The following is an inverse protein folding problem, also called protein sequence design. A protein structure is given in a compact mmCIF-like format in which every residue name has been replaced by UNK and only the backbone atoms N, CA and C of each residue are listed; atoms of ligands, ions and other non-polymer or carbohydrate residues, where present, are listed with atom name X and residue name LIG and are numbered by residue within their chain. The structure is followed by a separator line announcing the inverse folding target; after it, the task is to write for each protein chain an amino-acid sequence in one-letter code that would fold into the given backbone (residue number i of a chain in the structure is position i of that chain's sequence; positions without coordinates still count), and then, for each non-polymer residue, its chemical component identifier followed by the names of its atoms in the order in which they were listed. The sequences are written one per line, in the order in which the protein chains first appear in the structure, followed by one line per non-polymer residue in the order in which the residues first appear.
data_IF_509497094150
#
_entry.id   IF_509497094150
#
_cell.length_a   1.000
_cell.length_b   1.000
_cell.length_c   1.000
_cell.angle_alpha   90.00
_cell.angle_beta   90.00
_cell.angle_gamma   90.00
#
_symmetry.space_group_name_H-M   'P 1'
#
loop_
_entity.id
_entity.type
_entity.pdbx_description
1 polymer ?
#
# COMPACT_ATOMS: atom_id res chain seq x y z
N UNK A 1 -2.52 -22.22 25.14
CA UNK A 1 -3.55 -22.63 26.19
C UNK A 1 -4.42 -21.82 25.46
N UNK A 2 -6.06 -22.28 25.34
CA UNK A 2 -7.09 -21.20 25.08
C UNK A 2 -7.40 -21.41 26.35
N UNK A 3 -7.91 -19.97 27.55
CA UNK A 3 -8.73 -19.49 28.03
C UNK A 3 -9.86 -19.23 27.59
N UNK A 4 -10.81 -20.15 27.57
CA UNK A 4 -12.07 -19.68 27.51
C UNK A 4 -12.46 -19.02 28.69
N UNK A 5 -12.76 -17.39 28.74
CA UNK A 5 -13.87 -16.86 29.92
C UNK A 5 -14.79 -16.92 29.36
N UNK A 6 -15.49 -17.53 30.70
CA UNK A 6 -17.16 -18.02 29.65
C UNK A 6 -18.15 -16.81 30.12
N UNK A 7 -17.73 -15.66 31.50
CA UNK A 7 -18.28 -14.66 31.39
C UNK A 7 -17.93 -13.44 30.50
N UNK A 8 -17.02 -13.22 30.05
CA UNK A 8 -16.99 -12.33 29.15
C UNK A 8 -16.78 -12.86 27.46
N UNK A 9 -17.21 -12.08 26.68
CA UNK A 9 -16.57 -12.42 25.36
C UNK A 9 -15.92 -11.99 24.23
N UNK A 10 -14.75 -12.75 25.05
CA UNK A 10 -13.31 -12.69 24.88
C UNK A 10 -12.93 -14.07 24.89
N UNK A 11 -12.31 -14.50 23.96
CA UNK A 11 -11.09 -15.88 23.65
C UNK A 11 -9.71 -14.87 23.86
N UNK A 12 -8.78 -16.14 24.29
CA UNK A 12 -6.99 -15.56 24.44
C UNK A 12 -6.48 -16.49 23.83
N UNK A 13 -5.70 -16.41 23.00
CA UNK A 13 -4.76 -17.15 22.52
C UNK A 13 -3.43 -16.37 22.39
N UNK A 14 -2.68 -17.74 22.89
CA UNK A 14 -1.26 -17.01 22.85
C UNK A 14 -0.31 -18.24 21.45
N UNK A 15 -0.21 -17.00 20.50
CA UNK A 15 0.20 -17.52 19.20
C UNK A 15 0.97 -16.87 18.34
N UNK A 16 1.90 -16.98 17.54
CA UNK A 16 3.09 -16.66 16.67
C UNK A 16 3.03 -17.59 15.36
N UNK A 17 3.10 -17.20 14.70
CA UNK A 17 3.35 -15.76 13.75
C UNK A 17 1.79 -14.76 13.54
N UNK A 18 2.39 -13.65 13.54
CA UNK A 18 0.67 -12.91 13.45
C UNK A 18 -0.37 -12.91 12.64
N UNK A 19 -0.15 -13.86 11.35
CA UNK A 19 -0.99 -13.98 10.91
C UNK A 19 -1.67 -15.39 10.97
N UNK A 20 -0.85 -16.27 11.63
CA UNK A 20 -1.37 -17.54 12.22
C UNK A 20 -2.48 -17.07 13.58
N UNK A 21 -1.88 -15.89 14.47
CA UNK A 21 -2.67 -15.66 15.39
C UNK A 21 -4.20 -14.87 14.54
N UNK A 22 -3.95 -13.73 13.80
CA UNK A 22 -5.44 -13.48 13.07
C UNK A 22 -6.25 -14.65 12.43
N UNK A 23 -6.01 -15.65 12.03
CA UNK A 23 -6.41 -16.67 11.25
C UNK A 23 -7.40 -17.60 12.42
N UNK A 24 -6.52 -17.84 13.53
CA UNK A 24 -7.08 -18.70 14.64
C UNK A 24 -8.48 -17.71 15.21
N UNK A 25 -7.97 -16.64 15.61
CA UNK A 25 -8.76 -15.34 16.21
C UNK A 25 -10.06 -15.67 15.40
N UNK A 26 -10.08 -15.15 13.85
CA UNK A 26 -11.18 -15.56 12.73
C UNK A 26 -11.83 -16.69 13.28
N UNK A 27 -11.26 -18.18 12.74
CA UNK A 27 -11.98 -19.23 13.24
C UNK A 27 -12.61 -19.37 14.34
N UNK A 28 -12.52 -18.87 15.96
CA UNK A 28 -12.78 -19.13 16.80
C UNK A 28 -14.37 -18.03 17.34
N UNK A 29 -13.77 -17.12 16.59
CA UNK A 29 -15.16 -16.08 16.43
C UNK A 29 -16.36 -16.54 15.14
N UNK A 30 -17.44 -16.31 15.56
CA UNK A 30 -18.79 -16.15 15.17
C UNK A 30 -19.12 -15.14 14.35
N UNK A 31 -19.40 -13.89 14.53
CA UNK A 31 -19.62 -12.75 13.99
C UNK A 31 -19.46 -12.73 12.54
N UNK A 32 -20.60 -12.31 11.72
CA UNK A 32 -20.88 -12.05 10.33
C UNK A 32 -19.89 -11.50 10.20
N UNK A 33 -19.39 -10.46 10.78
CA UNK A 33 -18.28 -9.19 10.42
C UNK A 33 -17.02 -8.95 11.24
N UNK A 34 -15.91 -8.83 10.93
CA UNK A 34 -14.94 -8.98 11.23
C UNK A 34 -14.13 -7.64 11.44
N UNK A 35 -13.43 -7.48 12.76
CA UNK A 35 -13.19 -6.26 13.31
C UNK A 35 -11.71 -6.11 13.32
N UNK A 36 -10.80 -5.44 13.13
CA UNK A 36 -9.33 -5.66 13.30
C UNK A 36 -9.22 -4.77 14.22
N UNK A 37 -8.06 -5.02 15.44
CA UNK A 37 -7.51 -4.30 16.43
C UNK A 37 -6.22 -4.86 16.79
N UNK A 38 -4.96 -4.07 16.82
CA UNK A 38 -3.61 -4.80 17.81
C UNK A 38 -4.09 -4.16 18.66
N UNK A 39 -3.61 -4.74 19.85
CA UNK A 39 -3.44 -4.93 21.68
C UNK A 39 -3.16 -3.81 21.76
N UNK A 40 -2.22 -3.08 21.09
CA UNK A 40 -1.75 -1.68 21.73
C UNK A 40 -2.24 -0.29 21.43
N UNK A 41 -3.50 -0.41 20.26
CA UNK A 41 -3.98 0.54 19.85
C UNK A 41 -5.37 0.83 20.32
N UNK A 42 -5.77 1.46 20.38
CA UNK A 42 -7.50 2.18 20.76
C UNK A 42 -8.10 2.74 19.86
N UNK A 43 -9.73 2.70 19.64
CA UNK A 43 -10.43 2.54 18.58
C UNK A 43 -11.57 4.14 19.37
N UNK A 44 -12.40 4.86 18.31
CA UNK A 44 -13.23 5.30 18.92
C UNK A 44 -14.35 4.71 18.92
N UNK A 45 -15.47 4.79 20.00
CA UNK A 45 -16.82 4.33 20.31
C UNK A 45 -17.68 3.66 19.15
N UNK A 46 -17.44 5.13 18.50
CA UNK A 46 -18.36 4.61 17.16
C UNK A 46 -17.56 4.09 15.93
N UNK A 47 -16.35 3.79 15.72
CA UNK A 47 -15.88 3.05 14.81
C UNK A 47 -16.77 2.11 14.48
N UNK A 48 -16.95 0.83 15.28
CA UNK A 48 -17.62 -0.44 14.42
C UNK A 48 -19.12 0.25 14.04
N UNK A 49 -19.75 1.14 14.44
CA UNK A 49 -21.00 1.44 14.19
C UNK A 49 -21.17 1.74 12.68
N UNK A 50 -20.07 2.87 12.55
CA UNK A 50 -20.04 3.45 11.13
C UNK A 50 -19.45 2.38 9.87
N UNK A 51 -18.43 1.74 10.59
CA UNK A 51 -17.71 0.50 9.35
C UNK A 51 -18.72 -0.50 8.71
N UNK A 52 -19.50 -0.51 9.97
CA UNK A 52 -20.78 -1.29 10.12
C UNK A 52 -21.35 -1.20 8.88
N UNK A 53 -22.28 0.07 8.97
CA UNK A 53 -23.32 1.31 8.50
C UNK A 53 -22.50 0.71 6.71
N UNK A 54 -21.48 1.16 6.21
CA UNK A 54 -20.46 0.94 5.08
C UNK A 54 -20.93 -0.52 4.83
N UNK A 55 -20.08 -1.69 5.35
CA UNK A 55 -19.57 -2.94 5.05
C UNK A 55 -21.49 -3.20 4.45
N UNK A 56 -22.41 -2.87 5.26
CA UNK A 56 -23.77 -3.16 4.67
C UNK A 56 -24.01 -2.73 2.97
N UNK A 57 -23.59 -1.64 2.76
CA UNK A 57 -23.76 -1.28 1.76
C UNK A 57 -23.00 -2.04 0.51
N UNK A 58 -21.86 -2.16 1.30
CA UNK A 58 -20.46 -2.74 0.43
C UNK A 58 -19.75 -4.02 0.81
N UNK A 59 -21.09 -5.28 0.97
CA UNK A 59 -20.07 -6.27 1.35
C UNK A 59 -19.37 -7.06 1.41
N UNK A 60 -18.92 -6.81 0.08
CA UNK A 60 -17.06 -7.43 -0.62
C UNK A 60 -16.37 -6.47 -0.34
N UNK A 61 -16.26 -5.29 0.17
CA UNK A 61 -15.67 -4.49 0.60
C UNK A 61 -14.46 -4.79 1.88
N UNK A 62 -13.09 -4.18 1.51
CA UNK A 62 -12.61 -4.28 2.92
C UNK A 62 -12.29 -2.51 3.37
N UNK A 63 -12.98 -2.69 4.56
CA UNK A 63 -13.35 -1.16 5.19
C UNK A 63 -12.12 -0.52 5.95
N UNK A 64 -11.47 0.65 5.79
CA UNK A 64 -10.71 1.25 7.14
C UNK A 64 -11.47 2.34 7.33
N UNK A 65 -10.91 2.94 8.42
CA UNK A 65 -11.14 4.68 8.58
C UNK A 65 -9.88 5.54 8.82
N UNK A 66 -10.09 6.18 8.88
CA UNK A 66 -8.63 7.83 9.54
C UNK A 66 -8.37 7.30 10.43
N UNK A 67 -7.07 7.81 10.70
CA UNK A 67 -6.44 7.09 11.99
C UNK A 67 -5.63 8.15 12.63
N UNK A 68 -5.44 8.86 13.92
CA UNK A 68 -4.24 9.49 14.42
C UNK A 68 -2.80 8.84 15.05
N UNK A 69 -1.82 9.02 15.51
CA UNK A 69 -0.95 8.30 15.82
C UNK A 69 -0.42 8.93 17.24
N UNK A 70 -0.39 8.23 18.23
CA UNK A 70 0.31 8.73 19.20
C UNK A 70 2.01 8.10 19.43
N UNK A 71 2.80 8.91 19.54
CA UNK A 71 3.08 10.64 19.52
C UNK A 71 2.36 10.79 18.24
N UNK A 72 1.79 11.90 18.06
CA UNK A 72 0.64 11.96 16.38
C UNK A 72 1.84 12.81 15.54
N UNK A 73 3.36 13.35 15.73
CA UNK A 73 4.16 13.26 14.60
C UNK A 73 4.83 12.31 13.81
N UNK A 74 4.24 10.95 14.71
CA UNK A 74 4.97 9.50 14.53
C UNK A 74 4.46 9.13 12.80
N UNK A 75 5.57 9.35 11.88
CA UNK A 75 5.55 8.94 10.17
C UNK A 75 4.59 9.70 9.51
N UNK A 76 4.46 11.00 9.78
CA UNK A 76 3.65 12.34 9.95
C UNK A 76 3.14 12.36 8.15
N UNK A 77 3.89 12.34 7.29
CA UNK A 77 4.00 12.16 6.16
C UNK A 77 2.86 11.19 5.25
N UNK A 78 2.96 9.93 5.91
CA UNK A 78 2.23 8.76 5.29
C UNK A 78 0.78 8.96 6.27
N UNK A 79 0.38 9.31 7.76
CA UNK A 79 -0.92 9.61 8.23
C UNK A 79 -1.12 10.71 7.67
N UNK A 80 -0.55 11.38 6.74
CA UNK A 80 -1.36 12.89 6.05
C UNK A 80 -1.74 12.28 4.36
N UNK A 81 -0.94 11.12 4.02
CA UNK A 81 -1.34 10.56 2.80
C UNK A 81 -2.30 9.59 3.04
N UNK A 82 -2.72 8.78 3.76
CA UNK A 82 -3.20 7.76 4.36
C UNK A 82 -4.52 8.50 4.07
N UNK A 83 -5.03 9.71 5.42
CA UNK A 83 -6.17 10.12 5.50
C UNK A 83 -5.91 11.19 4.37
N UNK A 84 -5.51 11.88 3.36
CA UNK A 84 -5.75 12.32 2.22
C UNK A 84 -6.95 11.73 1.22
N UNK A 85 -6.35 10.61 0.74
CA UNK A 85 -6.98 9.86 0.04
C UNK A 85 -7.88 9.81 -0.44
N UNK A 86 -9.06 10.12 -1.65
CA UNK A 86 -10.28 10.37 -1.99
C UNK A 86 -10.68 8.77 -2.64
N UNK A 87 -11.92 8.66 -2.26
CA UNK A 87 -12.36 6.95 -2.69
C UNK A 87 -11.81 6.55 -4.33
N UNK A 88 -11.63 7.19 -5.16
CA UNK A 88 -11.09 6.52 -6.22
C UNK A 88 -9.30 6.07 -5.69
N UNK A 89 -8.66 7.47 -5.23
CA UNK A 89 -6.93 7.34 -4.56
C UNK A 89 -7.03 5.88 -4.03
N UNK A 90 -8.01 5.51 -3.07
CA UNK A 90 -7.66 4.10 -2.25
C UNK A 90 -7.55 2.91 -3.26
N UNK A 91 -7.98 3.14 -4.40
CA UNK A 91 -8.46 1.70 -5.45
C UNK A 91 -6.65 1.81 -6.50
N UNK A 92 -6.68 3.36 -6.35
CA UNK A 92 -5.34 3.04 -7.70
C UNK A 92 -3.65 3.25 -6.81
N UNK A 93 -3.83 4.05 -5.60
CA UNK A 93 -2.39 4.59 -5.26
C UNK A 93 -2.27 3.56 -4.02
N UNK A 94 -2.31 2.06 -4.47
CA UNK A 94 -1.73 0.81 -4.02
C UNK A 94 -0.44 0.77 -3.60
N UNK A 95 0.30 0.92 -4.81
CA UNK A 95 1.75 0.63 -5.18
C UNK A 95 2.69 1.65 -4.35
N UNK A 96 2.48 2.54 -3.20
CA UNK A 96 3.02 3.43 -2.94
C UNK A 96 4.15 2.69 -1.86
N UNK A 97 5.21 3.05 -1.02
CA UNK A 97 5.81 2.68 -0.21
C UNK A 97 5.18 2.37 1.12
N UNK A 98 4.00 2.90 1.30
CA UNK A 98 3.10 3.09 2.74
C UNK A 98 2.48 2.18 2.98
N UNK A 99 1.92 1.08 1.90
CA UNK A 99 1.51 -0.01 2.07
C UNK A 99 0.29 0.24 1.69
N UNK A 100 -0.86 -0.89 1.94
CA UNK A 100 -2.01 -0.47 1.74
C UNK A 100 -2.68 0.79 2.00
N UNK A 101 -3.39 1.02 1.11
CA UNK A 101 -4.47 2.23 1.19
C UNK A 101 -4.74 2.52 2.44
N UNK A 102 -5.42 1.51 3.35
CA UNK A 102 -6.13 1.61 4.62
C UNK A 102 -4.92 0.93 5.54
N UNK A 103 -4.59 1.27 6.46
CA UNK A 103 -3.96 0.72 7.34
C UNK A 103 -4.17 -0.32 8.10
N UNK A 104 -3.75 -1.27 8.39
CA UNK A 104 -3.88 -2.45 9.40
C UNK A 104 -3.54 -1.48 10.84
N UNK A 105 -4.72 -1.30 11.94
CA UNK A 105 -5.48 -2.22 12.30
C UNK A 105 -7.00 -1.61 11.84
N UNK A 106 -7.46 -0.58 11.09
CA UNK A 106 -8.55 -0.01 10.91
C UNK A 106 -9.09 -1.16 9.83
N UNK A 107 -9.27 -2.26 9.34
CA UNK A 107 -9.38 -2.59 8.45
C UNK A 107 -11.12 -3.36 9.87
N UNK A 108 -12.17 -3.41 8.24
CA UNK A 108 -13.18 -3.89 9.01
C UNK A 108 -14.22 -4.98 7.41
N UNK A 109 -14.51 -6.10 7.57
CA UNK A 109 -15.07 -6.76 6.29
C UNK A 109 -15.99 -7.60 7.20
N UNK A 110 -16.89 -8.09 5.84
CA UNK A 110 -17.58 -9.20 6.13
C UNK A 110 -16.74 -10.31 6.18
N UNK A 111 -17.19 -11.43 7.04
CA UNK A 111 -16.67 -13.34 7.34
C UNK A 111 -16.19 -13.34 5.86
N UNK A 112 -16.90 -12.86 4.72
CA UNK A 112 -17.01 -13.44 3.50
C UNK A 112 -15.55 -13.51 2.76
N UNK A 113 -15.07 -11.80 2.68
CA UNK A 113 -13.81 -10.87 2.69
C UNK A 113 -13.03 -12.35 3.27
N UNK A 114 -12.64 -12.69 4.47
CA UNK A 114 -11.58 -13.04 4.73
C UNK A 114 -12.10 -14.65 3.93
N UNK A 115 -12.65 -15.09 3.29
CA UNK A 115 -13.18 -16.65 2.88
C UNK A 115 -12.76 -16.82 1.47
N UNK A 116 -12.84 -15.61 1.11
CA UNK A 116 -12.96 -15.53 -0.73
C UNK A 116 -11.40 -15.12 -0.27
N UNK A 117 -10.59 -14.34 0.34
CA UNK A 117 -9.25 -14.90 0.12
C UNK A 117 -8.35 -15.83 0.24
N UNK A 118 -8.89 -16.30 1.73
CA UNK A 118 -8.04 -17.93 1.76
C UNK A 118 -7.09 -17.36 3.13
N UNK A 119 -7.47 -16.50 3.96
CA UNK A 119 -7.04 -16.26 5.45
C UNK A 119 -5.71 -15.53 4.83
N UNK A 120 -4.98 -15.03 6.18
CA UNK A 120 -3.80 -14.55 5.98
C UNK A 120 -2.20 -15.26 6.08
N UNK A 121 -1.45 -14.79 5.22
CA UNK A 121 -0.19 -15.94 5.50
C UNK A 121 0.60 -16.03 6.56
N UNK A 122 0.45 -17.15 6.84
CA UNK A 122 1.13 -18.02 7.66
C UNK A 122 2.87 -18.36 7.75
N UNK A 123 3.00 -18.34 7.15
CA UNK A 123 4.71 -18.64 6.68
C UNK A 123 5.65 -18.31 7.70
N UNK A 124 5.50 -17.14 8.54
CA UNK A 124 6.25 -17.00 9.59
C UNK A 124 6.44 -15.30 9.76
N UNK A 125 7.75 -15.36 10.26
CA UNK A 125 8.37 -13.83 10.72
C UNK A 125 9.13 -12.81 9.46
N UNK A 126 8.69 -12.15 9.47
CA UNK A 126 9.18 -11.20 7.99
C UNK A 126 7.86 -11.67 6.99
N UNK A 127 6.71 -11.81 6.91
CA UNK A 127 5.61 -12.09 6.11
C UNK A 127 5.21 -10.71 6.19
N UNK A 128 4.66 -10.14 5.31
CA UNK A 128 4.01 -9.03 5.48
C UNK A 128 2.82 -9.34 5.24
N UNK A 129 1.95 -10.11 5.95
CA UNK A 129 0.99 -10.90 5.66
C UNK A 129 -0.61 -9.79 5.28
N UNK A 130 -0.27 -8.46 5.98
CA UNK A 130 -1.30 -7.78 5.50
C UNK A 130 -1.52 -7.37 3.85
N UNK A 131 -0.35 -7.11 3.43
CA UNK A 131 0.17 -6.67 2.27
C UNK A 131 -0.51 -7.55 1.79
N UNK A 132 -0.30 -9.44 1.97
CA UNK A 132 -0.62 -9.90 0.98
C UNK A 132 -1.88 -10.45 0.66
N UNK A 133 -2.75 -9.93 1.87
CA UNK A 133 -4.14 -10.13 1.92
C UNK A 133 -4.79 -9.33 1.12
N UNK A 134 -4.29 -7.94 1.37
CA UNK A 134 -5.13 -7.21 0.90
C UNK A 134 -4.73 -7.25 -1.11
N UNK A 135 -3.48 -7.50 -1.64
CA UNK A 135 -2.59 -7.83 -2.90
C UNK A 135 -4.42 -8.83 -3.13
N UNK A 136 -4.12 -9.78 -2.58
CA UNK A 136 -4.86 -10.79 -2.74
C UNK A 136 -6.78 -10.41 -2.75
N UNK A 137 -7.00 -9.56 -1.97
CA UNK A 137 -8.52 -8.89 -1.94
C UNK A 137 -9.03 -8.49 -3.74
N UNK A 138 -7.68 -7.92 -3.70
CA UNK A 138 -7.75 -6.55 -5.31
C UNK A 138 -7.82 -7.96 -6.27
N UNK A 139 -6.98 -8.58 -6.44
CA UNK A 139 -6.73 -9.91 -7.50
C UNK A 139 -8.17 -10.14 -7.93
N UNK A 140 -9.17 -10.66 -6.34
CA UNK A 140 -10.63 -10.94 -6.41
C UNK A 140 -11.72 -9.86 -6.59
N UNK A 141 -10.92 -8.72 -7.36
CA UNK A 141 -11.67 -7.37 -7.13
C UNK A 141 -12.51 -7.24 -6.70
N UNK A 142 -12.10 -7.23 -5.36
CA UNK A 142 -12.35 -6.70 -4.00
C UNK A 142 -12.51 -5.10 -4.19
N UNK A 143 -13.37 -4.22 -2.94
CA UNK A 143 -13.03 -2.87 -3.27
C UNK A 143 -12.64 -2.75 -2.31
N UNK A 144 -12.16 -1.74 -1.97
CA UNK A 144 -11.23 -0.14 -1.10
C UNK A 144 -12.56 0.57 -0.29
N UNK A 145 -12.77 0.65 0.59
CA UNK A 145 -13.91 1.75 1.11
C UNK A 145 -13.08 2.16 2.23
N UNK A 146 -13.16 3.37 3.03
CA UNK A 146 -13.06 4.32 4.06
C UNK A 146 -14.16 4.85 4.05
N UNK A 147 -13.97 4.95 6.29
CA UNK A 147 -15.24 6.51 6.69
C UNK A 147 -14.16 7.32 6.73
N UNK A 148 -14.20 8.24 6.12
CA UNK A 148 -13.38 9.33 6.30
C UNK A 148 -13.49 10.23 7.49
N UNK A 149 -13.61 9.25 8.40
CA UNK A 149 -13.83 9.88 9.78
C UNK A 149 -12.07 9.19 10.70
N UNK A 150 -11.48 10.35 11.84
CA UNK A 150 -10.56 9.78 12.80
C UNK A 150 -11.07 8.73 14.22
N UNK A 151 -11.18 7.38 13.29
CA UNK A 151 -11.86 6.20 14.21
C UNK A 151 -10.74 5.28 15.37
N UNK A 152 -9.59 5.13 14.92
CA UNK A 152 -8.48 4.58 15.26
C UNK A 152 -7.36 5.44 15.95
N UNK A 153 -7.01 5.23 16.99
CA UNK A 153 -5.63 5.80 17.76
C UNK A 153 -4.73 4.68 17.53
N UNK A 154 -3.67 4.92 17.09
CA UNK A 154 -2.37 4.26 16.54
C UNK A 154 -1.49 3.91 17.03
N UNK A 155 -0.67 3.41 17.89
CA UNK A 155 0.06 3.55 19.24
C UNK A 155 1.41 3.28 18.45
N UNK A 156 2.18 4.23 17.91
CA UNK A 156 3.60 4.20 16.92
C UNK A 156 5.11 3.67 18.16
N UNK A 157 5.41 2.61 18.27
CA UNK A 157 6.47 2.33 19.21
C UNK A 157 7.66 2.01 18.33
N UNK A 158 8.80 1.69 18.55
CA UNK A 158 10.07 0.99 17.91
C UNK A 158 10.32 -0.27 18.08
N UNK A 159 9.65 -0.75 18.89
CA UNK A 159 9.56 -2.73 18.69
C UNK A 159 8.07 -2.92 18.28
N UNK A 160 7.53 -1.70 17.37
CA UNK A 160 6.62 -2.53 16.08
C UNK A 160 6.93 -3.85 15.76
N UNK A 161 5.85 -5.21 15.08
CA UNK A 161 6.39 -5.87 14.38
C UNK A 161 6.71 -5.68 13.21
N UNK A 162 6.00 -4.21 12.77
CA UNK A 162 6.71 -3.62 10.88
C UNK A 162 8.17 -3.68 10.81
N UNK A 163 8.68 -3.55 11.88
CA UNK A 163 10.29 -3.15 11.69
C UNK A 163 11.02 -4.99 11.49
N UNK A 164 10.73 -5.71 11.72
CA UNK A 164 10.77 -6.75 11.54
C UNK A 164 10.77 -7.68 10.27
N UNK A 165 9.82 -6.94 9.33
CA UNK A 165 10.14 -7.19 8.08
C UNK A 165 11.04 -6.66 7.09
N UNK A 166 11.51 -7.11 6.29
CA UNK A 166 12.58 -6.85 5.32
C UNK A 166 12.22 -5.71 4.41
N UNK A 167 12.53 -4.73 4.27
CA UNK A 167 12.53 -3.82 2.73
C UNK A 167 12.11 -4.14 1.97
N UNK A 168 13.45 -5.27 1.35
CA UNK A 168 13.34 -5.78 0.40
C UNK A 168 12.21 -6.75 -0.07
N UNK A 169 11.75 -7.23 1.06
CA UNK A 169 10.65 -8.19 0.51
C UNK A 169 9.40 -7.46 0.39
N UNK A 170 9.29 -6.41 1.29
CA UNK A 170 8.35 -5.47 0.79
C UNK A 170 8.32 -5.07 -0.67
N UNK A 171 9.82 -4.41 -0.96
CA UNK A 171 9.88 -4.01 -2.53
C UNK A 171 9.83 -5.07 -3.19
N UNK A 172 10.43 -6.33 -3.37
CA UNK A 172 10.08 -7.30 -4.41
C UNK A 172 8.26 -7.18 -4.74
N UNK A 173 7.79 -7.74 -3.57
CA UNK A 173 6.00 -7.46 -3.58
C UNK A 173 5.34 -6.70 -4.18
N UNK A 174 5.84 -5.65 -4.28
CA UNK A 174 4.99 -3.68 -4.78
C UNK A 174 5.41 -4.25 -6.52
N UNK A 175 6.83 -4.43 -6.63
CA UNK A 175 7.40 -4.22 -8.29
C UNK A 175 6.86 -5.96 -8.59
N UNK A 176 6.65 -6.60 -8.31
CA UNK A 176 6.06 -8.16 -8.87
C UNK A 176 4.31 -7.51 -9.29
N UNK A 177 3.91 -6.95 -7.95
CA UNK A 177 1.98 -6.54 -8.23
C UNK A 177 1.63 -5.63 -9.26
N UNK A 178 2.70 -4.52 -9.22
CA UNK A 178 3.19 -3.47 -10.21
C UNK A 178 3.08 -4.19 -11.45
N UNK A 179 4.16 -4.71 -11.58
CA UNK A 179 4.29 -5.77 -12.97
C UNK A 179 2.81 -6.58 -13.30
N UNK A 180 1.93 -7.66 -12.57
CA UNK A 180 1.15 -7.93 -12.45
C UNK A 180 0.12 -7.17 -13.21
N UNK A 181 -0.24 -6.11 -12.38
CA UNK A 181 -1.35 -5.21 -12.75
C UNK A 181 -1.26 -3.76 -13.80
N UNK A 182 0.24 -3.58 -13.76
CA UNK A 182 0.14 -2.34 -14.35
C UNK A 182 1.06 -2.55 -15.60
N UNK A 183 2.43 -2.71 -15.79
CA UNK A 183 3.18 -3.21 -16.73
C UNK A 183 2.86 -4.16 -17.76
N UNK A 184 2.02 -5.07 -17.61
CA UNK A 184 2.10 -6.46 -18.49
C UNK A 184 0.67 -5.63 -19.46
N UNK A 185 0.17 -4.24 -19.46
CA UNK A 185 -0.28 -3.93 -20.17
C UNK A 185 0.05 -2.57 -20.86
N UNK A 186 0.91 -2.52 -20.57
CA UNK A 186 2.07 -0.69 -21.17
C UNK A 186 2.59 -1.81 -22.23
N UNK A 187 2.68 -1.60 -23.19
CA UNK A 187 3.47 -1.39 -24.47
C UNK A 187 5.29 -0.57 -24.22
N UNK A 188 5.37 0.56 -23.29
CA UNK A 188 6.12 0.96 -23.26
C UNK A 188 5.82 2.13 -22.33
N UNK A 189 6.97 2.68 -21.31
CA UNK A 189 6.55 3.55 -20.11
C UNK A 189 8.14 4.08 -20.22
N UNK A 190 8.05 5.45 -19.40
CA UNK A 190 8.80 6.29 -18.76
C UNK A 190 9.62 6.03 -17.18
N UNK A 191 10.22 6.24 -16.33
CA UNK A 191 10.95 5.95 -14.78
C UNK A 191 10.36 7.63 -15.10
N UNK A 192 9.96 8.41 -13.95
CA UNK A 192 10.08 9.51 -13.54
C UNK A 192 10.98 9.20 -12.16
N UNK A 193 12.52 9.31 -12.44
CA UNK A 193 13.25 9.72 -11.38
C UNK A 193 14.67 8.89 -11.75
N UNK A 194 15.46 9.51 -12.25
CA UNK A 194 16.75 9.35 -12.61
C UNK A 194 18.03 9.20 -11.75
N UNK A 195 17.57 8.97 -10.45
CA UNK A 195 18.40 8.34 -9.47
C UNK A 195 18.70 7.50 -8.83
N UNK A 196 18.25 7.32 -7.02
CA UNK A 196 18.68 5.88 -6.40
C UNK A 196 17.41 5.25 -6.44
N UNK A 197 16.16 5.77 -6.85
CA UNK A 197 14.88 5.30 -6.18
C UNK A 197 14.28 4.19 -8.11
N UNK A 198 14.26 5.40 -8.87
CA UNK A 198 14.02 4.99 -10.01
C UNK A 198 15.28 3.76 -10.86
N UNK A 199 16.16 4.07 -11.24
CA UNK A 199 17.20 3.10 -11.13
C UNK A 199 16.92 2.04 -10.36
N UNK A 200 16.93 1.80 -9.05
CA UNK A 200 16.58 0.58 -8.23
C UNK A 200 15.09 -0.15 -8.75
N UNK A 201 14.20 0.47 -9.26
CA UNK A 201 13.21 0.35 -10.03
C UNK A 201 13.18 -0.58 -11.56
N UNK A 202 14.12 0.00 -11.81
CA UNK A 202 14.29 -0.46 -13.94
C UNK A 202 15.39 -2.15 -13.32
N UNK A 203 16.27 -1.59 -12.76
CA UNK A 203 17.22 -3.22 -11.84
C UNK A 203 15.99 -4.30 -12.07
N UNK A 204 15.23 -4.13 -10.71
CA UNK A 204 14.28 -4.74 -10.23
C UNK A 204 12.88 -5.67 -11.07
N UNK A 205 13.00 -4.88 -12.43
CA UNK A 205 11.97 -5.28 -13.11
C UNK A 205 12.60 -6.72 -13.94
N UNK A 206 11.54 -7.46 -14.33
CA UNK A 206 11.75 -8.78 -15.27
C UNK A 206 12.37 -8.10 -16.81
N UNK A 207 12.99 -8.95 -17.27
CA UNK A 207 13.61 -8.91 -18.25
C UNK A 207 12.92 -8.48 -19.50
N UNK A 208 11.47 -8.90 -19.36
CA UNK A 208 10.54 -8.42 -20.55
C UNK A 208 9.86 -6.79 -20.28
N UNK A 209 9.61 -6.39 -18.73
CA UNK A 209 9.45 -5.43 -18.62
C UNK A 209 10.51 -3.97 -18.49
N UNK A 210 11.70 -4.39 -18.88
CA UNK A 210 12.75 -3.69 -18.72
C UNK A 210 12.91 -3.26 -20.23
N UNK A 211 12.54 -3.90 -21.15
CA UNK A 211 12.64 -3.65 -22.77
C UNK A 211 11.33 -2.36 -23.44
N UNK A 212 10.68 -2.35 -21.90
CA UNK A 212 9.08 -1.51 -22.22
C UNK A 212 10.33 -0.34 -21.61
N UNK A 213 10.91 0.29 -21.17
CA UNK A 213 11.33 1.14 -20.69
C UNK A 213 12.04 1.67 -21.52
N UNK A 214 11.28 3.28 -22.00
CA UNK A 214 11.79 4.32 -22.78
C UNK A 214 13.11 5.49 -22.84
N UNK A 215 12.92 5.92 -21.68
CA UNK A 215 13.72 6.84 -20.99
C UNK A 215 13.39 6.65 -19.13
N UNK A 216 14.57 7.40 -18.60
CA UNK A 216 14.32 7.89 -17.16
C UNK A 216 14.03 9.32 -17.26
N UNK A 217 13.40 10.33 -16.62
CA UNK A 217 13.18 11.50 -17.01
C UNK A 217 13.30 12.15 -15.09
N UNK A 218 14.13 13.18 -15.19
CA UNK A 218 14.21 14.12 -13.98
C UNK A 218 14.02 15.62 -14.09
N UNK A 219 14.32 16.53 -13.30
CA UNK A 219 14.41 17.71 -13.44
C UNK A 219 15.74 17.97 -13.09
N UNK A 220 16.67 17.20 -12.21
CA UNK A 220 17.62 18.24 -11.99
C UNK A 220 19.28 17.66 -13.35
N UNK A 221 19.44 18.68 -13.77
CA UNK A 221 20.31 19.11 -14.64
C UNK A 221 21.37 18.44 -15.13
N UNK A 222 22.19 17.74 -13.78
CA UNK A 222 23.39 17.31 -13.92
C UNK A 222 23.15 15.66 -13.56
N UNK A 223 21.46 15.77 -14.14
CA UNK A 223 21.44 14.00 -14.14
C UNK A 223 20.71 13.43 -15.45
N UNK A 224 20.78 14.93 -16.14
CA UNK A 224 20.10 15.16 -17.70
C UNK A 224 21.21 15.01 -18.76
N UNK A 225 22.17 15.96 -18.08
CA UNK A 225 23.67 16.25 -18.91
C UNK A 225 24.05 14.93 -18.95
N UNK A 226 24.29 13.66 -18.35
CA UNK A 226 24.68 12.83 -18.82
C UNK A 226 24.01 11.80 -19.90
N UNK A 227 23.05 12.36 -20.38
CA UNK A 227 22.26 11.76 -21.44
C UNK A 227 22.00 10.91 -21.28
N UNK A 228 22.82 9.57 -20.94
CA UNK A 228 21.95 8.02 -20.53
C UNK A 228 22.30 7.89 -19.28
N UNK A 229 21.90 6.53 -18.68
CA UNK A 229 22.01 5.24 -17.42
C UNK A 229 22.43 4.27 -18.48
N UNK A 230 23.73 4.06 -18.06
CA UNK A 230 24.08 2.40 -18.36
C UNK A 230 23.86 1.33 -17.77
N UNK A 231 23.21 0.48 -18.37
CA UNK A 231 22.32 -0.25 -17.71
C UNK A 231 23.11 -1.84 -18.59
N UNK A 232 22.67 -3.07 -18.06
CA UNK A 232 23.34 -4.27 -18.75
C UNK A 232 22.72 -4.58 -19.70
N UNK A 233 21.42 -3.95 -19.88
CA UNK A 233 20.31 -4.59 -21.64
C UNK A 233 20.58 -3.03 -22.34
N UNK A 234 21.48 -2.50 -21.80
CA UNK A 234 22.04 -1.06 -22.95
C UNK A 234 21.77 0.62 -22.33
N UNK A 235 22.14 1.26 -22.83
CA UNK A 235 22.10 2.53 -22.01
C UNK A 235 20.63 3.43 -22.69
N UNK A 236 19.70 3.37 -21.37
CA UNK A 236 18.59 4.63 -21.65
C UNK A 236 18.64 5.77 -21.32
N UNK A 237 18.00 6.54 -22.02
CA UNK A 237 18.22 8.15 -22.16
C UNK A 237 17.67 8.49 -20.87
N UNK A 238 18.54 9.52 -20.82
CA UNK A 238 18.04 10.60 -19.17
C UNK A 238 17.96 12.10 -19.32
N UNK A 239 16.39 12.06 -20.11
CA UNK A 239 15.65 13.39 -20.84
C UNK A 239 14.86 14.44 -19.06
N UNK A 240 14.76 15.83 -19.70
CA UNK A 240 13.45 16.25 -19.09
C UNK A 240 12.87 16.02 -18.89
N UNK A 241 11.74 16.17 -17.93
CA UNK A 241 10.34 15.59 -17.49
C UNK A 241 9.56 15.96 -18.82
N UNK A 242 9.56 17.19 -19.02
CA UNK A 242 8.93 17.69 -20.28
C UNK A 242 9.07 17.05 -21.62
N UNK A 243 10.12 16.24 -21.64
CA UNK A 243 10.37 15.90 -22.93
C UNK A 243 9.50 14.36 -22.87
N UNK A 244 9.03 13.95 -21.84
CA UNK A 244 9.10 12.50 -21.67
C UNK A 244 7.75 11.92 -22.17
N UNK A 245 7.80 10.96 -22.40
CA UNK A 245 5.75 10.24 -23.38
C UNK A 245 5.53 9.56 -22.09
N UNK A 246 4.27 9.41 -21.84
CA UNK A 246 3.55 8.75 -21.18
C UNK A 246 3.47 7.64 -21.67
N UNK A 247 3.34 6.15 -20.70
CA UNK A 247 2.67 6.15 -19.52
C UNK A 247 3.81 6.40 -18.72
N UNK A 248 3.77 6.96 -17.23
CA UNK A 248 4.85 6.79 -16.43
C UNK A 248 4.64 6.13 -14.83
N UNK A 249 5.98 5.78 -15.03
CA UNK A 249 5.88 4.92 -13.26
C UNK A 249 6.95 5.99 -12.26
N UNK A 250 6.12 6.88 -11.57
CA UNK A 250 6.78 7.75 -10.31
C UNK A 250 7.36 7.31 -9.31
N UNK A 251 8.70 7.19 -9.60
CA UNK A 251 9.13 7.24 -8.59
C UNK A 251 9.98 8.49 -7.86
N UNK A 252 9.18 9.40 -7.84
CA UNK A 252 9.28 10.45 -7.07
C UNK A 252 8.69 11.12 -5.39
N UNK A 253 8.76 10.96 -4.50
CA UNK A 253 8.06 11.53 -3.12
C UNK A 253 7.48 12.52 -3.28
N UNK A 254 5.75 12.32 -3.25
CA UNK A 254 5.04 13.25 -2.69
C UNK A 254 5.58 13.93 -1.58
N UNK A 255 4.96 15.25 -1.97
CA UNK A 255 4.93 16.47 -0.19
C UNK A 255 6.62 16.59 0.17
N UNK A 256 7.86 16.53 -0.87
CA UNK A 256 8.66 16.38 -1.19
C UNK A 256 9.52 17.99 -1.40
N UNK A 257 8.97 18.32 -2.03
CA UNK A 257 9.33 19.49 -2.94
C UNK A 257 8.51 20.79 -3.07
N UNK A 258 8.42 20.53 -1.73
CA UNK A 258 7.33 22.03 -1.28
C UNK A 258 6.14 22.52 -2.92
N UNK A 259 5.82 21.46 -2.69
CA UNK A 259 4.75 21.32 -4.54
C UNK A 259 5.38 21.78 -5.85
N UNK A 260 6.49 21.81 -6.18
CA UNK A 260 7.28 21.73 -7.03
C UNK A 260 7.36 20.87 -8.07
N UNK A 261 7.27 19.02 -7.40
CA UNK A 261 7.10 17.65 -8.48
C UNK A 261 5.23 17.67 -8.58
N UNK A 262 4.81 18.27 -7.84
CA UNK A 262 3.06 18.43 -7.74
C UNK A 262 2.96 19.36 -9.02
N UNK A 263 3.44 20.01 -9.03
CA UNK A 263 3.09 21.28 -10.19
C UNK A 263 3.88 20.94 -11.77
N UNK A 264 4.70 19.92 -11.72
CA UNK A 264 5.49 19.46 -12.60
C UNK A 264 4.70 18.55 -13.33
N UNK A 265 4.51 17.78 -12.52
CA UNK A 265 2.90 16.51 -12.65
C UNK A 265 1.59 17.05 -13.21
N UNK A 266 1.41 18.58 -12.82
CA UNK A 266 -0.04 19.46 -13.31
C UNK A 266 0.78 19.49 -14.80
N UNK A 267 1.23 20.07 -15.34
CA UNK A 267 1.75 21.15 -16.47
C UNK A 267 1.18 19.93 -17.34
N UNK A 268 2.03 18.47 -17.04
CA UNK A 268 1.91 17.61 -17.85
C UNK A 268 0.45 17.27 -18.56
N UNK A 269 -0.76 17.53 -17.56
CA UNK A 269 -2.14 17.39 -17.81
C UNK A 269 -2.65 15.86 -18.35
N UNK A 270 -1.50 15.34 -17.11
CA UNK A 270 -1.74 13.27 -16.76
C UNK A 270 -3.02 13.07 -16.18
N UNK A 271 -3.47 11.99 -16.81
CA UNK A 271 -4.66 11.02 -15.28
C UNK A 271 -4.10 10.40 -14.98
N UNK A 272 -3.97 10.06 -13.54
CA UNK A 272 -3.42 8.93 -12.93
C UNK A 272 -4.23 7.73 -13.20
N UNK A 273 -3.44 6.59 -13.24
CA UNK A 273 -4.37 5.11 -13.37
C UNK A 273 -4.43 5.11 -14.92
N UNK A 274 -4.23 5.53 -15.60
CA UNK A 274 -3.91 5.78 -17.44
C UNK A 274 -3.05 6.30 -17.88
N UNK A 275 -2.51 7.68 -17.71
CA UNK A 275 -1.17 7.98 -18.29
C UNK A 275 -0.13 7.87 -17.25
N UNK A 276 -0.23 7.49 -15.79
CA UNK A 276 0.82 7.54 -14.70
C UNK A 276 0.48 6.66 -13.56
N UNK A 277 1.61 5.89 -12.67
CA UNK A 277 0.88 5.43 -11.56
C UNK A 277 1.91 5.98 -10.07
N UNK A 278 2.18 6.07 -9.43
CA UNK A 278 2.80 5.94 -8.19
C UNK A 278 3.39 5.17 -7.61
N UNK A 279 5.15 5.12 -7.45
CA UNK A 279 5.42 3.93 -7.44
C UNK A 279 6.88 4.14 -6.06
N UNK A 280 6.09 5.00 -5.33
CA UNK A 280 7.15 6.09 -4.52
C UNK A 280 7.80 5.58 -2.65
#
# INVERSE_FOLDING_TARGET
MIILDPISNIVIFHLFPVGYGKNRAIKASTGKFLCFLDIDDTMEPSRITKQLQLAKNYPDSLIGCQFRREPENSTQRYTKWANRLNEHQLNIQIYTSHGPTIIMPTWFCSRQVWSKVGGFDESGKGCPEDLLFFYQHIRLKGLIKRVDEILLNYIYHPSATTFSIDKETIWKYRVSFLEERVLRFWESFTIWNAGKQGRKLYRSLSKENKKKVIALCDVDKKKIDKFSYNSQEGPIPVIHFSKAESPFVICVKLDLTNGSFERNLESLNLKENIDYVHFN
#
